data_IF_894125718224
#
_entry.id   IF_894125718224
#
_cell.length_a   1.000
_cell.length_b   1.000
_cell.length_c   1.000
_cell.angle_alpha   90.00
_cell.angle_beta   90.00
_cell.angle_gamma   90.00
#
_symmetry.space_group_name_H-M   'P 1'
#
loop_
_entity.id
_entity.type
_entity.pdbx_description
1 polymer ?
#
# COMPACT_ATOMS: atom_id res chain seq x y z
N UNK A 1 8.52 -7.18 3.90
CA UNK A 1 7.85 -8.43 2.69
C UNK A 1 6.85 -7.19 1.82
N UNK A 2 6.53 -7.31 0.76
CA UNK A 2 5.65 -6.60 0.08
C UNK A 2 4.17 -7.05 0.31
N UNK A 3 3.02 -6.47 0.74
CA UNK A 3 1.98 -6.54 0.62
C UNK A 3 1.33 -7.98 -0.56
N UNK A 4 2.02 -7.91 -1.69
CA UNK A 4 1.69 -8.83 -2.57
C UNK A 4 2.27 -10.07 -1.90
N UNK A 5 3.50 -10.53 -1.21
CA UNK A 5 3.83 -11.71 -0.36
C UNK A 5 3.56 -11.95 0.28
N UNK A 6 2.86 -10.88 1.58
CA UNK A 6 1.65 -11.03 2.50
C UNK A 6 0.77 -11.84 2.17
N UNK A 7 0.17 -12.29 1.28
CA UNK A 7 -1.29 -12.77 0.60
C UNK A 7 -1.75 -14.53 1.13
N UNK A 8 -2.28 -14.85 1.91
CA UNK A 8 -2.54 -16.10 2.47
C UNK A 8 -1.52 -15.82 3.84
N UNK A 9 -1.04 -14.92 4.10
CA UNK A 9 -0.39 -14.61 5.57
C UNK A 9 -1.29 -14.50 6.97
N UNK A 10 -0.97 -14.41 7.75
CA UNK A 10 -1.36 -13.80 8.97
C UNK A 10 -0.43 -13.43 9.82
N UNK A 11 -0.96 -12.57 10.58
CA UNK A 11 0.48 -11.79 11.36
C UNK A 11 -0.13 -10.86 12.82
N UNK A 12 0.36 -11.37 14.36
CA UNK A 12 -0.39 -11.02 15.58
C UNK A 12 -0.79 -9.34 15.01
N UNK A 13 0.49 -8.43 14.67
CA UNK A 13 0.55 -7.08 14.37
C UNK A 13 0.98 -7.24 12.69
N UNK A 14 0.20 -5.85 11.95
CA UNK A 14 0.90 -5.04 10.49
C UNK A 14 1.56 -3.63 11.42
N UNK A 15 2.06 -3.60 10.31
CA UNK A 15 2.18 -2.02 10.31
C UNK A 15 2.37 -1.64 8.94
N UNK A 16 1.73 -0.59 8.09
CA UNK A 16 1.28 0.04 7.01
C UNK A 16 2.55 1.16 7.13
N UNK A 17 3.36 1.50 6.47
CA UNK A 17 3.86 2.60 6.77
C UNK A 17 3.18 3.12 4.87
N UNK A 18 3.39 4.38 4.67
CA UNK A 18 3.49 5.12 3.40
C UNK A 18 2.13 5.17 2.76
N UNK A 19 0.97 4.68 3.29
CA UNK A 19 0.05 4.93 3.01
C UNK A 19 -0.52 6.74 2.86
N UNK A 20 0.49 7.55 3.23
CA UNK A 20 0.32 8.86 2.31
C UNK A 20 0.43 8.87 1.46
N UNK A 21 1.17 7.82 0.79
CA UNK A 21 1.30 8.45 -1.12
C UNK A 21 0.69 8.29 -1.87
N UNK A 22 0.76 8.56 -3.23
CA UNK A 22 -0.51 8.86 -4.34
C UNK A 22 -1.22 7.39 -4.57
N UNK A 23 -2.16 7.09 -4.20
CA UNK A 23 -3.01 5.76 -4.38
C UNK A 23 -2.97 4.64 -5.45
N UNK A 24 -2.91 5.73 -6.57
CA UNK A 24 -2.06 5.57 -7.52
C UNK A 24 -0.98 5.96 -8.41
N UNK A 25 -0.19 5.07 -8.93
CA UNK A 25 0.90 5.15 -9.37
C UNK A 25 1.03 5.96 -10.17
N UNK A 26 2.07 6.16 -11.09
CA UNK A 26 2.59 6.46 -12.13
C UNK A 26 1.38 6.03 -13.35
N UNK A 27 0.93 7.08 -14.17
CA UNK A 27 0.42 6.67 -15.75
C UNK A 27 1.44 5.66 -16.46
N UNK A 28 1.00 4.31 -17.09
CA UNK A 28 1.76 3.68 -17.64
C UNK A 28 2.02 4.97 -19.13
N UNK A 29 2.82 4.08 -19.40
CA UNK A 29 3.66 5.50 -20.80
C UNK A 29 2.53 4.91 -21.71
N UNK A 30 1.96 3.80 -22.06
CA UNK A 30 1.47 3.26 -23.26
C UNK A 30 -0.24 2.56 -22.65
N UNK A 31 -0.88 2.53 -23.42
CA UNK A 31 -2.33 2.02 -22.94
C UNK A 31 -2.53 1.15 -24.89
N UNK A 32 -2.83 0.49 -24.54
CA UNK A 32 -3.55 -0.94 -25.40
C UNK A 32 -4.35 -0.81 -25.16
N UNK A 33 -5.40 -0.82 -26.16
CA UNK A 33 -6.88 -0.91 -26.11
C UNK A 33 -7.17 -2.58 -26.80
N UNK A 34 -7.64 -3.42 -25.66
CA UNK A 34 -7.38 -4.70 -25.62
C UNK A 34 -9.17 -4.88 -25.36
N UNK A 35 -10.25 -5.35 -26.21
CA UNK A 35 -11.49 -5.62 -25.95
C UNK A 35 -11.81 -6.25 -24.98
N UNK A 36 -10.97 -7.81 -24.83
CA UNK A 36 -11.27 -8.87 -24.12
C UNK A 36 -10.08 -9.32 -23.58
N UNK A 37 -9.74 -9.79 -22.71
CA UNK A 37 -8.66 -10.71 -22.29
C UNK A 37 -8.57 -11.80 -23.48
N UNK A 38 -7.51 -12.01 -23.93
CA UNK A 38 -6.63 -12.74 -24.29
C UNK A 38 -6.55 -12.47 -26.31
N UNK A 39 -7.03 -11.68 -26.42
CA UNK A 39 -7.28 -11.00 -27.65
C UNK A 39 -6.24 -10.09 -28.18
N UNK A 40 -5.93 -9.86 -29.41
CA UNK A 40 -5.06 -9.35 -29.85
C UNK A 40 -5.31 -7.25 -29.91
N UNK A 41 -4.36 -6.78 -29.23
CA UNK A 41 -4.77 -4.95 -29.39
C UNK A 41 -5.45 -4.73 -30.36
N UNK A 42 -6.20 -3.65 -30.68
CA UNK A 42 -6.85 -2.85 -31.08
C UNK A 42 -5.97 -2.06 -31.83
N UNK A 43 -5.08 -1.06 -31.19
CA UNK A 43 -4.75 -0.33 -31.23
C UNK A 43 -3.62 -0.13 -29.77
N UNK A 44 -2.21 0.88 -30.04
CA UNK A 44 -1.46 1.42 -29.05
C UNK A 44 -1.84 2.83 -29.10
N UNK A 45 -1.67 3.56 -27.82
CA UNK A 45 -1.57 5.11 -28.03
C UNK A 45 -0.89 5.36 -26.48
N UNK A 46 0.19 5.90 -26.70
CA UNK A 46 0.73 7.11 -25.45
C UNK A 46 -0.02 7.82 -24.40
N UNK A 47 -0.10 7.57 -23.48
CA UNK A 47 -0.68 8.16 -22.42
C UNK A 47 -0.58 9.49 -22.19
N UNK A 48 -1.86 10.26 -22.20
CA UNK A 48 -2.00 11.75 -21.97
C UNK A 48 -2.49 11.82 -20.85
N UNK A 49 -2.16 13.56 -20.74
CA UNK A 49 -2.69 14.27 -18.89
C UNK A 49 -4.09 14.33 -19.06
N UNK A 50 -5.44 13.56 -18.05
CA UNK A 50 -6.40 13.83 -17.91
C UNK A 50 -6.87 14.83 -18.32
N UNK A 51 -6.11 16.19 -18.57
CA UNK A 51 -7.02 17.52 -19.18
C UNK A 51 -7.46 17.72 -20.99
N UNK A 52 -6.32 16.57 -21.26
CA UNK A 52 -6.51 16.32 -23.06
C UNK A 52 -7.21 15.07 -23.25
N UNK A 53 -8.15 14.28 -22.27
CA UNK A 53 -8.77 13.36 -22.52
C UNK A 53 -9.94 13.91 -23.31
N UNK A 54 -10.53 14.66 -23.49
CA UNK A 54 -11.95 15.49 -24.14
C UNK A 54 -11.33 15.78 -25.81
N UNK A 55 -9.99 15.51 -26.17
CA UNK A 55 -9.95 15.47 -27.59
C UNK A 55 -9.54 14.36 -28.10
N UNK A 56 -9.20 13.40 -27.01
CA UNK A 56 -9.63 12.00 -27.66
C UNK A 56 -11.02 11.30 -28.01
N UNK A 57 -10.57 10.86 -29.86
CA UNK A 57 -12.06 10.21 -29.44
C UNK A 57 -12.56 9.38 -29.17
N UNK A 58 -13.99 9.03 -28.89
CA UNK A 58 -14.94 8.03 -27.80
C UNK A 58 -13.72 6.66 -27.02
N UNK A 59 -13.64 6.29 -27.99
CA UNK A 59 -12.83 4.52 -28.00
C UNK A 59 -11.62 4.89 -27.17
N UNK A 60 -10.68 6.01 -27.57
CA UNK A 60 -9.94 6.45 -26.47
C UNK A 60 -10.19 6.37 -25.26
N UNK A 61 -10.90 7.75 -24.79
CA UNK A 61 -11.10 7.96 -23.58
C UNK A 61 -11.99 7.00 -22.82
N UNK A 62 -13.17 5.86 -23.55
CA UNK A 62 -13.11 4.86 -22.50
C UNK A 62 -11.70 3.75 -22.10
N UNK A 63 -11.06 3.51 -23.10
CA UNK A 63 -10.05 2.71 -22.69
C UNK A 63 -8.84 3.23 -21.71
N UNK A 64 -8.55 4.59 -21.87
CA UNK A 64 -8.05 5.69 -20.74
C UNK A 64 -8.82 5.32 -19.48
N UNK A 65 -9.96 5.75 -19.22
CA UNK A 65 -11.00 5.78 -18.14
C UNK A 65 -11.01 4.00 -17.70
N UNK A 66 -11.15 3.18 -18.01
CA UNK A 66 -10.82 1.80 -17.77
C UNK A 66 -9.56 1.76 -17.58
N UNK A 67 -8.66 2.19 -17.92
CA UNK A 67 -7.21 1.68 -17.37
C UNK A 67 -7.39 2.02 -16.14
N UNK A 68 -7.80 3.53 -15.83
CA UNK A 68 -7.86 4.30 -14.54
C UNK A 68 -8.60 3.31 -13.35
N UNK A 69 -9.98 3.16 -13.82
CA UNK A 69 -10.70 2.46 -12.96
C UNK A 69 -9.82 0.84 -12.38
N UNK A 70 -9.33 0.20 -13.26
CA UNK A 70 -8.97 -1.47 -13.32
C UNK A 70 -7.52 -1.26 -12.20
N UNK A 71 -6.83 -0.19 -12.75
CA UNK A 71 -5.48 0.34 -11.38
C UNK A 71 -6.22 0.74 -9.99
N UNK A 72 -7.29 1.92 -10.05
CA UNK A 72 -7.88 1.94 -8.67
C UNK A 72 -8.52 0.98 -7.98
N UNK A 73 -9.32 -0.15 -8.55
CA UNK A 73 -9.63 -1.42 -7.99
C UNK A 73 -8.20 -2.32 -7.96
N UNK A 74 -7.22 -2.16 -8.43
CA UNK A 74 -6.27 -2.97 -7.94
C UNK A 74 -5.56 -2.57 -6.45
N UNK A 75 -5.85 -1.46 -7.43
CA UNK A 75 -5.21 -0.72 -5.21
C UNK A 75 -5.59 -0.71 -4.24
N UNK A 76 -7.14 -0.61 -4.20
CA UNK A 76 -8.35 -0.88 -3.48
C UNK A 76 -8.08 -2.78 -2.54
N UNK A 77 -7.87 -3.09 -3.68
CA UNK A 77 -7.70 -5.11 -3.61
C UNK A 77 -6.68 -4.74 -2.64
N UNK A 78 -5.04 -4.31 -3.05
CA UNK A 78 -4.17 -4.72 -1.86
C UNK A 78 -4.17 -3.95 -1.19
N UNK A 79 -5.17 -2.22 -0.40
CA UNK A 79 -4.69 -2.12 1.00
C UNK A 79 -5.74 -3.01 1.32
N UNK A 80 -6.82 -3.47 0.84
CA UNK A 80 -7.54 -4.22 1.76
C UNK A 80 -7.05 -5.31 2.40
N UNK A 81 -6.38 -6.35 1.22
CA UNK A 81 -5.09 -7.24 1.40
C UNK A 81 -4.43 -6.48 3.07
N UNK A 82 -3.54 -5.71 2.81
CA UNK A 82 -2.58 -5.19 3.69
C UNK A 82 -3.21 -4.61 4.89
N UNK A 83 -4.54 -4.22 5.05
CA UNK A 83 -5.18 -3.96 6.67
C UNK A 83 -5.80 -5.48 7.15
N UNK A 84 -6.12 -6.44 6.29
CA UNK A 84 -6.55 -7.78 6.55
C UNK A 84 -5.31 -8.51 6.85
N UNK A 85 -4.35 -8.80 6.96
CA UNK A 85 -3.45 -9.21 7.47
C UNK A 85 -2.64 -8.94 9.00
N UNK A 86 -3.39 -8.35 10.09
CA UNK A 86 -3.60 -8.17 11.08
C UNK A 86 -4.61 -9.24 11.72
N UNK A 87 -4.08 -9.89 12.67
CA UNK A 87 -4.79 -10.88 13.61
C UNK A 87 -5.37 -9.52 15.12
N UNK A 88 -4.18 -8.93 15.37
CA UNK A 88 -4.58 -8.53 17.12
C UNK A 88 -4.16 -6.88 16.76
N UNK A 89 -3.48 -6.36 15.86
CA UNK A 89 -3.26 -5.34 16.26
C UNK A 89 -2.79 -4.45 14.27
N UNK A 90 -3.55 -3.68 14.12
CA UNK A 90 -3.00 -2.47 12.84
C UNK A 90 -3.03 -1.75 13.43
N UNK A 91 -1.74 -0.93 12.82
CA UNK A 91 -0.70 0.20 12.94
C UNK A 91 -0.39 1.00 11.50
N UNK A 92 -0.96 2.21 11.69
CA UNK A 92 -1.40 3.24 10.26
C UNK A 92 -0.75 4.42 10.24
N UNK A 93 0.63 4.21 9.92
CA UNK A 93 1.66 5.75 10.18
C UNK A 93 1.87 6.37 8.80
N UNK A 94 1.74 7.72 9.56
CA UNK A 94 1.80 8.95 8.15
C UNK A 94 2.96 9.76 8.76
N UNK A 95 3.32 10.58 7.79
CA UNK A 95 3.89 12.06 8.34
C UNK A 95 2.29 12.96 8.10
N UNK A 96 2.68 13.77 8.99
CA UNK A 96 1.91 14.96 9.26
C UNK A 96 1.43 15.44 7.82
N UNK A 97 0.49 15.47 7.34
CA UNK A 97 -0.73 16.16 6.11
C UNK A 97 -0.16 17.42 5.68
N UNK A 98 -0.30 18.25 4.60
CA UNK A 98 0.11 19.65 4.51
C UNK A 98 -1.15 19.79 4.53
N UNK A 99 -2.53 19.69 4.58
CA UNK A 99 -3.14 20.66 5.09
C UNK A 99 -4.25 20.49 6.02
N UNK A 100 -5.03 20.84 6.48
CA UNK A 100 -6.37 20.51 7.34
C UNK A 100 -7.38 19.37 7.03
N UNK A 101 -8.10 20.20 5.96
CA UNK A 101 -8.83 19.35 4.83
C UNK A 101 -8.06 17.86 4.48
N UNK A 102 -6.70 17.52 4.60
CA UNK A 102 -6.43 16.41 4.05
C UNK A 102 -6.93 15.60 3.21
N UNK A 103 -7.72 16.07 1.85
CA UNK A 103 -8.13 15.82 0.75
C UNK A 103 -7.02 16.01 -0.51
N UNK A 104 -6.65 14.17 -0.31
CA UNK A 104 -5.29 14.00 -1.05
C UNK A 104 -5.88 13.01 -1.78
N UNK A 105 -5.57 12.13 -2.83
CA UNK A 105 -5.94 10.84 -3.73
C UNK A 105 -4.72 9.88 -3.05
N UNK A 106 -5.47 9.79 -2.19
CA UNK A 106 -3.94 8.33 -0.86
C UNK A 106 -4.87 7.67 -0.10
N UNK A 107 -4.07 6.68 0.06
CA UNK A 107 -5.36 5.50 1.26
C UNK A 107 -5.36 6.13 2.27
N UNK A 108 -4.16 7.40 3.00
CA UNK A 108 -4.06 7.69 4.45
C UNK A 108 -5.70 8.68 4.26
N UNK A 109 -5.82 9.90 3.53
CA UNK A 109 -6.88 10.27 3.39
C UNK A 109 -7.80 9.61 2.77
N UNK A 110 -8.53 8.52 2.12
CA UNK A 110 -9.40 7.47 1.79
C UNK A 110 -9.44 7.55 3.35
N UNK A 111 -8.68 6.65 4.18
CA UNK A 111 -9.45 6.05 5.38
C UNK A 111 -9.68 7.44 6.93
N UNK A 112 -9.03 8.63 6.68
CA UNK A 112 -9.12 9.20 7.57
C UNK A 112 -10.91 10.29 7.32
N UNK A 113 -11.20 10.05 6.80
CA UNK A 113 -12.22 10.56 6.10
C UNK A 113 -13.71 9.28 6.06
N UNK A 114 -13.17 8.17 5.80
CA UNK A 114 -14.08 7.02 6.12
C UNK A 114 -14.27 6.90 7.46
N UNK A 115 -13.54 7.02 8.35
CA UNK A 115 -13.74 6.72 9.77
C UNK A 115 -13.88 8.11 10.43
N UNK A 116 -14.28 9.26 10.00
CA UNK A 116 -14.62 10.38 10.13
C UNK A 116 -13.80 10.89 11.36
N UNK A 117 -12.17 10.93 10.74
CA UNK A 117 -11.20 11.58 12.29
C UNK A 117 -11.44 12.67 12.34
N UNK A 118 -11.57 13.67 13.50
CA UNK A 118 -11.90 15.07 13.59
C UNK A 118 -10.55 15.22 14.29
N UNK A 119 -9.21 14.59 14.75
CA UNK A 119 -8.53 15.11 15.07
C UNK A 119 -7.44 15.86 14.09
N UNK A 120 -6.94 16.69 14.19
CA UNK A 120 -6.19 17.44 12.96
C UNK A 120 -5.11 16.62 12.07
N UNK A 121 -4.80 16.84 11.00
CA UNK A 121 -4.18 15.67 10.58
C UNK A 121 -2.66 16.77 10.17
N UNK A 122 -2.31 17.33 10.68
CA UNK A 122 -1.18 18.43 10.15
C UNK A 122 -0.47 18.36 11.52
N UNK A 123 -1.11 18.02 12.48
CA UNK A 123 -0.39 17.89 14.10
C UNK A 123 0.65 16.74 13.76
N UNK A 124 1.85 16.87 14.97
CA UNK A 124 2.90 15.68 14.83
C UNK A 124 2.49 14.86 16.10
N UNK A 125 2.74 13.55 16.29
CA UNK A 125 2.61 12.60 16.70
C UNK A 125 1.05 12.55 17.52
N UNK A 126 0.17 13.05 17.09
CA UNK A 126 -1.27 12.95 17.10
C UNK A 126 -2.30 11.67 16.38
N UNK A 127 -2.40 11.15 17.61
CA UNK A 127 -3.66 9.87 16.99
C UNK A 127 -4.47 10.14 16.60
N UNK A 128 -4.87 10.14 15.50
CA UNK A 128 -5.82 10.45 14.25
C UNK A 128 -7.21 9.47 14.60
N UNK A 129 -6.85 8.47 14.72
CA UNK A 129 -8.12 7.13 14.87
C UNK A 129 -7.57 6.29 15.56
N UNK A 130 -8.14 5.77 16.91
CA UNK A 130 -7.75 4.61 17.31
C UNK A 130 -9.41 3.59 17.59
N UNK A 131 -9.19 2.67 17.57
CA UNK A 131 -10.07 1.32 17.90
C UNK A 131 -9.48 0.24 18.55
N UNK A 132 -10.18 -0.19 19.38
CA UNK A 132 -10.17 -1.65 19.97
C UNK A 132 -9.16 -1.45 21.57
N UNK A 133 -8.16 -2.67 21.84
CA UNK A 133 -7.33 -2.07 22.51
C UNK A 133 -6.18 -2.07 22.75
N UNK A 134 -5.68 -0.91 22.85
CA UNK A 134 -3.90 -0.40 22.59
C UNK A 134 -2.91 -1.79 23.57
N UNK A 135 -3.68 -2.24 24.52
CA UNK A 135 -2.76 -2.92 25.29
C UNK A 135 -2.85 -4.66 25.21
N UNK A 136 -3.10 -5.12 23.77
CA UNK A 136 -3.73 -6.31 22.97
C UNK A 136 -2.84 -7.28 23.35
N UNK A 137 -1.62 -7.20 23.87
CA UNK A 137 -0.21 -7.39 23.98
C UNK A 137 0.56 -7.80 25.30
N UNK A 138 -0.65 -6.69 26.49
CA UNK A 138 -0.26 -7.26 28.17
C UNK A 138 -0.39 -8.67 28.77
N UNK A 139 -1.33 -9.48 27.54
CA UNK A 139 -1.41 -10.78 28.74
C UNK A 139 -0.55 -11.75 28.01
N UNK A 140 0.43 -11.32 27.05
CA UNK A 140 1.40 -12.40 26.64
C UNK A 140 2.22 -12.66 27.59
N UNK A 141 2.32 -13.98 28.24
CA UNK A 141 3.47 -14.02 28.99
C UNK A 141 4.89 -14.57 28.01
N UNK A 142 5.68 -13.78 27.50
CA UNK A 142 6.88 -13.57 26.86
C UNK A 142 7.75 -14.68 27.67
N UNK A 143 7.64 -15.57 27.35
CA UNK A 143 8.63 -17.09 28.59
C UNK A 143 9.88 -16.07 27.41
N UNK A 144 11.02 -16.02 28.31
CA UNK A 144 12.57 -15.73 27.56
C UNK A 144 13.23 -17.07 26.92
N UNK A 145 12.74 -16.86 25.58
CA UNK A 145 13.43 -17.16 24.83
C UNK A 145 15.02 -17.24 25.24
N UNK A 146 15.64 -18.41 26.24
CA UNK A 146 17.16 -18.58 26.09
C UNK A 146 17.97 -18.11 24.93
N UNK A 147 18.92 -17.81 24.75
CA UNK A 147 19.47 -17.69 23.65
C UNK A 147 20.41 -19.07 23.21
N UNK A 148 19.69 -19.33 21.90
CA UNK A 148 20.50 -20.59 21.57
C UNK A 148 21.61 -20.71 21.24
N UNK A 149 21.93 -21.50 21.87
CA UNK A 149 24.13 -21.28 22.10
C UNK A 149 24.22 -22.38 20.49
N UNK A 150 23.32 -21.36 19.38
CA UNK A 150 24.17 -21.94 17.80
C UNK A 150 25.81 -21.86 17.94
N UNK A 151 26.43 -22.59 18.04
CA UNK A 151 27.80 -22.55 17.88
C UNK A 151 28.29 -22.33 16.26
N UNK A 152 28.35 -21.26 16.25
CA UNK A 152 29.21 -20.49 14.83
C UNK A 152 30.38 -22.11 14.59
N UNK A 153 30.20 -23.00 13.93
CA UNK A 153 31.32 -23.35 13.57
C UNK A 153 31.62 -22.68 12.27
N UNK A 154 32.22 -21.37 11.92
CA UNK A 154 32.75 -20.93 10.92
C UNK A 154 34.10 -21.63 10.62
N UNK A 155 34.10 -22.47 9.35
CA UNK A 155 35.50 -22.55 9.00
C UNK A 155 36.24 -21.86 8.12
N UNK A 156 37.37 -21.31 9.12
CA UNK A 156 38.59 -20.35 8.82
C UNK A 156 39.52 -21.02 7.20
N UNK A 157 38.80 -20.79 6.58
CA UNK A 157 39.26 -20.89 4.75
C UNK A 157 40.73 -19.90 5.11
N UNK A 158 41.69 -20.06 5.66
CA UNK A 158 42.94 -19.02 5.22
C UNK A 158 42.98 -19.11 3.52
N UNK A 159 42.98 -17.72 2.72
CA UNK A 159 43.26 -17.49 1.54
C UNK A 159 44.99 -16.75 1.29
N UNK A 160 45.85 -18.42 1.32
CA UNK A 160 46.80 -17.58 1.16
C UNK A 160 47.12 -17.34 -0.27
N UNK A 161 47.43 -15.90 -0.37
CA UNK A 161 47.62 -14.95 -1.46
C UNK A 161 49.05 -15.97 -1.92
N UNK A 162 49.85 -16.17 -3.36
CA UNK A 162 50.75 -15.98 -4.10
C UNK A 162 50.65 -15.73 -5.40
#
# INVERSE_FOLDING_TARGET
MTVHQSKGLEFDAVFLPEIHKALLGPSPQCLADIPEIGQPARGLSRSVGEAQWHFLPRRWQAVFGGSVASRLTEAMCLLYVAMTRARQGLYLVIPPAGKKDFNNKTAASLLYHAWKCEADPTAEGEVLFESGDANWFGDSKIEPVAPSTEKEDVPSRRLSFA
#
